data_IF_547252948646
#
_entry.id   IF_547252948646
#
_cell.length_a   1.000
_cell.length_b   1.000
_cell.length_c   1.000
_cell.angle_alpha   90.00
_cell.angle_beta   90.00
_cell.angle_gamma   90.00
#
_symmetry.space_group_name_H-M   'P 1'
#
loop_
_entity.id
_entity.type
_entity.pdbx_description
1 polymer ?
#
# COMPACT_ATOMS: atom_id res chain seq x y z
N UNK A 1 -14.38 -6.93 -7.87
CA UNK A 1 -13.24 -6.05 -6.91
C UNK A 1 -12.34 -6.37 -7.21
N UNK A 2 -11.01 -5.43 -7.45
CA UNK A 2 -9.47 -5.85 -7.58
C UNK A 2 -8.80 -5.13 -6.30
N UNK A 3 -7.93 -5.97 -5.89
CA UNK A 3 -7.36 -5.88 -4.76
C UNK A 3 -5.95 -5.27 -5.14
N UNK A 4 -5.06 -4.43 -4.07
CA UNK A 4 -3.76 -3.68 -4.84
C UNK A 4 -2.76 -3.62 -3.24
N UNK A 5 -1.57 -3.88 -3.82
CA UNK A 5 -0.82 -3.13 -2.53
C UNK A 5 -0.65 -1.95 -3.09
N UNK A 6 -0.46 -0.81 -2.08
CA UNK A 6 0.01 0.35 -2.08
C UNK A 6 0.92 0.66 -1.22
N UNK A 7 1.75 2.36 -1.68
CA UNK A 7 2.72 2.69 -0.79
C UNK A 7 2.14 4.24 -0.47
N UNK A 8 2.97 5.06 0.28
CA UNK A 8 3.04 6.76 0.47
C UNK A 8 3.79 6.85 -0.84
N UNK A 9 3.17 7.97 -1.02
CA UNK A 9 3.22 9.10 -2.13
C UNK A 9 5.05 9.52 -1.93
N UNK A 10 5.66 10.98 -2.60
CA UNK A 10 6.93 11.11 -2.27
C UNK A 10 6.65 12.40 -1.08
N UNK A 11 5.54 12.38 -1.59
CA UNK A 11 4.99 13.74 -1.05
C UNK A 11 4.78 13.29 0.79
N UNK A 12 4.01 12.22 0.78
CA UNK A 12 3.46 11.66 1.83
C UNK A 12 4.60 11.75 3.04
N UNK A 13 5.22 10.76 2.09
CA UNK A 13 6.93 10.84 2.92
C UNK A 13 7.68 11.62 3.44
N UNK A 14 7.70 12.78 2.69
CA UNK A 14 8.54 14.16 3.22
C UNK A 14 7.81 14.88 4.09
N UNK A 15 6.88 14.91 4.39
CA UNK A 15 5.74 15.22 5.11
C UNK A 15 5.28 13.93 6.57
N UNK A 16 6.66 12.78 6.55
CA UNK A 16 6.52 11.81 7.66
C UNK A 16 4.73 11.73 8.40
N UNK A 17 4.24 11.19 7.25
CA UNK A 17 2.64 11.26 6.79
C UNK A 17 2.57 9.52 7.71
N UNK A 18 1.39 9.57 8.41
CA UNK A 18 1.18 7.77 8.61
C UNK A 18 0.47 7.24 7.08
N UNK A 19 0.48 5.55 7.18
CA UNK A 19 -0.11 5.14 6.17
C UNK A 19 -1.91 5.26 6.41
N UNK A 20 -2.49 5.55 7.53
CA UNK A 20 -3.45 5.98 7.62
C UNK A 20 -4.07 7.39 7.16
N UNK A 21 -2.85 8.09 7.56
CA UNK A 21 -3.03 9.81 6.87
C UNK A 21 -3.58 9.44 5.62
N UNK A 22 -2.27 9.09 5.21
CA UNK A 22 -2.20 9.32 3.96
C UNK A 22 -3.03 8.51 2.99
N UNK A 23 -4.17 7.09 3.31
CA UNK A 23 -5.01 7.02 3.04
C UNK A 23 -6.06 7.94 2.67
N UNK A 24 -6.24 8.43 4.16
CA UNK A 24 -7.29 9.52 3.95
C UNK A 24 -7.52 10.99 2.96
N UNK A 25 -6.09 11.13 2.97
CA UNK A 25 -5.56 12.20 2.56
C UNK A 25 -5.57 11.85 0.58
N UNK A 26 -5.69 10.21 0.33
CA UNK A 26 -5.64 10.38 -1.39
C UNK A 26 -3.79 10.10 -1.45
N UNK A 27 -2.71 10.58 -0.34
CA UNK A 27 -1.56 10.44 -0.79
C UNK A 27 -0.71 9.01 -0.92
N UNK A 28 -1.35 8.17 -1.17
CA UNK A 28 -1.00 6.63 -1.78
C UNK A 28 -0.35 6.57 -3.40
N UNK A 29 0.34 5.40 -3.41
CA UNK A 29 0.20 5.03 -4.95
C UNK A 29 0.13 3.77 -5.07
N UNK A 30 -0.40 2.91 -5.51
CA UNK A 30 -0.50 1.52 -6.27
C UNK A 30 0.82 1.11 -6.52
N UNK A 31 1.35 0.45 -6.01
CA UNK A 31 2.54 -0.62 -6.53
C UNK A 31 2.03 -1.91 -7.28
N UNK A 32 0.72 -2.48 -7.01
CA UNK A 32 0.49 -3.79 -7.51
C UNK A 32 -0.70 -4.05 -7.55
N UNK A 33 -1.43 -4.38 -8.26
CA UNK A 33 -2.66 -4.71 -8.23
C UNK A 33 -3.00 -6.61 -9.02
N UNK A 34 -4.02 -7.39 -8.43
CA UNK A 34 -4.25 -8.63 -8.37
C UNK A 34 -6.01 -8.79 -8.22
N UNK A 35 -6.09 -9.86 -8.74
CA UNK A 35 -7.49 -10.34 -9.15
C UNK A 35 -8.06 -10.59 -7.75
N UNK A 36 -7.04 -11.40 -6.94
CA UNK A 36 -7.79 -12.05 -5.99
C UNK A 36 -7.15 -11.11 -4.46
N UNK A 37 -7.59 -11.68 -3.68
CA UNK A 37 -6.96 -11.21 -1.82
C UNK A 37 -5.72 -12.48 -1.88
N UNK A 38 -6.09 -13.58 -1.45
CA UNK A 38 -5.11 -14.35 -1.77
C UNK A 38 -3.46 -14.09 -2.49
N UNK A 39 -3.75 -13.77 -3.50
CA UNK A 39 -2.38 -13.36 -4.36
C UNK A 39 -1.90 -12.32 -3.76
N UNK A 40 -2.81 -10.95 -3.68
CA UNK A 40 -2.31 -9.45 -2.41
C UNK A 40 -1.81 -10.02 -1.26
N UNK A 41 -2.23 -11.26 -0.74
CA UNK A 41 -1.79 -11.49 0.67
C UNK A 41 -0.30 -12.06 0.59
N UNK A 42 -0.08 -13.32 -0.54
CA UNK A 42 1.13 -13.48 -0.48
C UNK A 42 2.00 -12.64 -1.33
N UNK A 43 1.72 -12.21 -2.26
CA UNK A 43 2.62 -10.79 -2.61
C UNK A 43 3.03 -9.88 -1.50
N UNK A 44 1.94 -9.79 -0.62
CA UNK A 44 2.41 -8.54 0.75
C UNK A 44 3.00 -9.16 1.19
N UNK A 45 3.48 -11.05 2.18
CA UNK A 45 4.26 -11.29 2.84
C UNK A 45 5.67 -11.79 1.84
N UNK A 46 5.43 -11.91 0.90
CA UNK A 46 6.38 -12.35 0.33
C UNK A 46 7.77 -11.11 -0.43
N UNK A 47 6.98 -9.91 -0.57
CA UNK A 47 7.79 -8.92 -1.36
C UNK A 47 7.65 -7.70 -0.84
N UNK A 48 6.76 -7.36 -0.31
CA UNK A 48 6.07 -6.62 0.59
C UNK A 48 5.70 -5.83 2.10
N UNK A 49 6.14 -7.08 2.79
CA UNK A 49 5.84 -7.19 4.52
C UNK A 49 6.78 -6.18 5.50
N UNK A 50 6.92 -4.99 4.31
CA UNK A 50 7.54 -3.69 5.29
C UNK A 50 6.02 -2.88 5.34
N UNK A 51 5.12 -3.21 6.82
CA UNK A 51 4.00 -2.28 7.54
C UNK A 51 4.32 -0.81 7.74
N UNK A 52 5.30 -0.52 8.03
CA UNK A 52 5.16 0.81 8.08
C UNK A 52 5.63 1.98 6.22
N UNK A 53 5.76 0.72 5.03
CA UNK A 53 5.73 1.39 4.16
C UNK A 53 4.84 1.00 3.08
N UNK A 54 4.53 0.06 3.47
CA UNK A 54 3.38 -0.84 2.52
C UNK A 54 1.58 -0.84 2.86
N UNK A 55 0.88 -0.92 2.29
CA UNK A 55 -0.84 -1.65 2.90
C UNK A 55 -1.16 -2.45 1.73
N UNK A 56 -2.63 -3.10 2.26
CA UNK A 56 -2.95 -3.52 0.74
C UNK A 56 -4.51 -3.11 1.04
N UNK A 57 -5.23 -3.47 0.00
CA UNK A 57 -6.77 -3.06 -0.28
C UNK A 57 -7.20 -3.58 -1.11
#
# INVERSE_FOLDING_TARGET
>A
MSHRIFTLTDTAKDKHMTLDDAVNSGEIKTVETFETYDDTLDAFFTRYCDFDVYGIE
#
